data_IF_955364181504
#
_entry.id   IF_955364181504
#
_cell.length_a   1.000
_cell.length_b   1.000
_cell.length_c   1.000
_cell.angle_alpha   90.00
_cell.angle_beta   90.00
_cell.angle_gamma   90.00
#
_symmetry.space_group_name_H-M   'P 1'
#
loop_
_entity.id
_entity.type
_entity.pdbx_description
1 polymer ?
#
# COMPACT_ATOMS: atom_id res chain seq x y z
N UNK A 1 1.29 17.92 1.50
CA UNK A 1 0.70 17.39 0.26
C UNK A 1 1.45 15.88 0.08
N UNK A 2 1.95 15.65 0.69
CA UNK A 2 2.16 13.78 1.29
C UNK A 2 1.38 13.45 2.14
N UNK A 3 1.22 14.59 3.55
CA UNK A 3 0.58 14.29 4.38
C UNK A 3 -0.91 13.79 3.84
N UNK A 4 -1.32 14.51 3.15
CA UNK A 4 -2.85 14.40 2.11
C UNK A 4 -2.97 12.67 1.43
N UNK A 5 -1.73 12.72 0.86
CA UNK A 5 -1.70 10.77 0.15
C UNK A 5 -1.70 9.91 1.28
N UNK A 6 -0.94 10.14 2.09
CA UNK A 6 -0.71 9.41 3.57
C UNK A 6 -1.88 8.54 3.86
N UNK A 7 -3.13 9.67 4.28
CA UNK A 7 -4.28 10.23 4.53
C UNK A 7 -5.33 9.22 3.79
N UNK A 8 -5.35 9.53 2.55
CA UNK A 8 -5.81 9.06 1.56
C UNK A 8 -5.92 7.75 1.35
N UNK A 9 -4.60 7.40 1.23
CA UNK A 9 -4.39 5.57 1.42
C UNK A 9 -4.53 4.99 2.16
N UNK A 10 -4.78 5.41 3.45
CA UNK A 10 -5.07 5.07 4.88
C UNK A 10 -6.45 4.69 4.54
N UNK A 11 -7.11 5.69 4.34
CA UNK A 11 -8.72 5.53 4.70
C UNK A 11 -9.25 4.78 3.36
N UNK A 12 -8.68 4.75 2.43
CA UNK A 12 -9.18 3.70 1.58
C UNK A 12 -8.68 2.03 1.82
N UNK A 13 -7.58 2.20 2.64
CA UNK A 13 -7.09 0.72 2.87
C UNK A 13 -7.67 0.32 4.08
N UNK A 14 -7.98 0.91 4.76
CA UNK A 14 -8.98 0.78 5.96
C UNK A 14 -10.24 0.53 6.06
N UNK A 15 -10.59 0.85 4.72
CA UNK A 15 -12.54 0.44 4.49
C UNK A 15 -12.43 -1.24 4.22
N UNK A 16 -11.19 -1.69 3.95
CA UNK A 16 -11.12 -3.44 3.61
C UNK A 16 -11.55 -4.00 4.82
N UNK A 17 -12.06 -4.85 5.01
CA UNK A 17 -12.66 -5.62 6.44
C UNK A 17 -11.97 -6.32 7.21
N UNK A 18 -10.67 -7.31 6.32
CA UNK A 18 -9.55 -7.84 6.59
C UNK A 18 -8.41 -7.21 6.75
N UNK A 19 -8.21 -5.84 6.23
CA UNK A 19 -6.68 -4.89 6.96
C UNK A 19 -6.97 -4.81 8.69
N UNK A 20 -5.87 -5.52 9.29
CA UNK A 20 -5.92 -5.34 10.60
C UNK A 20 -5.17 -4.31 11.26
N UNK A 21 -3.82 -3.56 10.21
CA UNK A 21 -3.21 -2.72 10.55
C UNK A 21 -2.83 -1.68 8.86
N UNK A 22 -2.59 -0.38 9.38
CA UNK A 22 -1.56 -0.01 7.99
C UNK A 22 -0.51 0.69 8.52
N UNK A 23 1.21 0.58 8.40
CA UNK A 23 1.91 1.71 8.87
C UNK A 23 2.90 1.83 7.82
N UNK A 24 3.12 3.06 7.95
CA UNK A 24 4.38 3.98 7.28
C UNK A 24 5.75 3.26 7.80
N UNK A 25 6.11 3.29 6.10
CA UNK A 25 7.55 2.39 6.56
C UNK A 25 8.72 3.43 5.91
N UNK A 26 9.51 3.21 5.90
CA UNK A 26 10.92 3.88 5.08
C UNK A 26 11.64 5.15 5.81
N UNK A 27 12.14 5.98 4.98
CA UNK A 27 12.29 7.26 5.46
C UNK A 27 11.89 8.31 5.91
N UNK A 28 10.26 8.32 5.86
CA UNK A 28 9.34 9.14 6.04
C UNK A 28 8.78 8.77 7.56
N UNK A 29 9.05 7.43 7.33
CA UNK A 29 8.46 6.60 8.93
C UNK A 29 10.12 6.69 10.20
N UNK A 30 10.84 7.41 9.56
CA UNK A 30 12.33 7.21 10.30
C UNK A 30 12.37 8.80 10.43
N UNK A 31 11.51 9.89 9.75
CA UNK A 31 11.90 10.78 9.80
C UNK A 31 13.42 11.76 9.08
N UNK A 32 13.82 10.72 8.10
CA UNK A 32 15.37 10.91 7.90
C UNK A 32 14.71 10.94 5.52
N UNK A 33 13.43 11.71 5.26
CA UNK A 33 13.09 12.17 4.10
C UNK A 33 13.94 13.26 3.46
N UNK A 34 13.47 13.01 2.21
CA UNK A 34 13.84 14.46 1.13
C UNK A 34 12.25 14.48 0.84
N UNK A 35 12.54 15.73 -0.22
CA UNK A 35 11.51 16.26 -0.89
C UNK A 35 11.08 15.07 -2.02
N UNK A 36 12.06 14.41 -2.67
CA UNK A 36 12.24 14.14 -3.61
C UNK A 36 12.12 11.74 -2.64
N UNK A 37 11.40 11.62 -1.71
CA UNK A 37 11.69 10.34 -1.12
C UNK A 37 10.05 9.77 -1.42
N UNK A 38 10.17 8.67 -1.47
CA UNK A 38 8.68 7.79 -1.75
C UNK A 38 8.15 7.77 -0.48
N UNK A 39 7.13 7.06 -0.50
CA UNK A 39 6.34 7.23 0.61
C UNK A 39 5.85 5.17 1.01
N UNK A 40 6.49 4.59 1.76
CA UNK A 40 6.23 3.05 1.86
C UNK A 40 5.12 3.01 3.04
N UNK A 41 4.08 2.27 2.30
CA UNK A 41 2.83 1.67 3.32
C UNK A 41 2.83 -0.16 3.27
N UNK A 42 3.04 -0.52 4.72
CA UNK A 42 2.52 -1.63 5.18
C UNK A 42 0.94 -1.95 5.04
N UNK A 43 0.78 -3.00 5.13
CA UNK A 43 -0.39 -3.37 5.93
C UNK A 43 -0.62 -4.78 6.14
N UNK A 44 -0.62 -5.24 7.34
CA UNK A 44 -1.35 -6.55 8.15
C UNK A 44 -2.81 -6.45 7.78
N UNK A 45 -2.79 -7.94 7.51
CA UNK A 45 -4.84 -8.28 7.14
C UNK A 45 -4.47 -9.76 7.50
N UNK A 46 -5.73 -10.24 7.60
CA UNK A 46 -6.27 -11.57 7.37
C UNK A 46 -5.94 -12.48 6.45
N UNK A 47 -5.12 -13.47 6.67
CA UNK A 47 -4.74 -13.86 5.37
C UNK A 47 -5.90 -14.74 4.86
N UNK A 48 -6.72 -15.29 5.12
CA UNK A 48 -8.22 -15.96 5.08
C UNK A 48 -9.40 -15.31 4.42
N UNK A 49 -8.81 -13.96 3.99
CA UNK A 49 -9.91 -13.24 3.28
C UNK A 49 -9.30 -12.03 2.75
N UNK A 50 -8.02 -11.94 2.35
CA UNK A 50 -7.27 -11.13 1.43
C UNK A 50 -7.95 -11.16 0.18
N UNK A 51 -8.06 -10.20 -0.28
CA UNK A 51 -8.30 -10.38 -1.87
C UNK A 51 -7.82 -9.46 -2.42
N UNK A 52 -6.55 -9.85 -3.35
CA UNK A 52 -5.65 -8.70 -3.88
C UNK A 52 -6.46 -8.06 -5.22
N UNK A 53 -7.60 -8.41 -5.78
CA UNK A 53 -8.45 -7.43 -6.48
C UNK A 53 -9.19 -6.37 -6.12
N UNK A 54 -9.57 -6.39 -4.84
CA UNK A 54 -10.00 -5.67 -3.86
C UNK A 54 -8.50 -4.50 -3.50
N UNK A 55 -7.60 -4.57 -3.98
CA UNK A 55 -6.25 -4.36 -3.08
C UNK A 55 -5.90 -3.47 -4.61
N UNK A 56 -5.46 -4.23 -5.77
CA UNK A 56 -5.73 -3.72 -6.82
C UNK A 56 -6.60 -2.49 -7.67
N UNK A 57 -8.14 -2.91 -6.94
CA UNK A 57 -8.81 -1.62 -7.14
C UNK A 57 -8.80 -0.09 -6.87
N UNK A 58 -8.11 -0.35 -5.07
CA UNK A 58 -7.68 0.62 -4.44
C UNK A 58 -6.28 1.41 -4.96
N UNK A 59 -5.87 0.80 -5.49
CA UNK A 59 -4.24 1.35 -6.46
C UNK A 59 -4.71 1.56 -7.66
N UNK A 60 -5.10 1.25 -8.17
CA UNK A 60 -5.87 1.91 -9.25
C UNK A 60 -6.31 3.20 -9.23
N UNK A 61 -7.18 3.41 -8.25
CA UNK A 61 -8.03 4.71 -8.12
C UNK A 61 -7.15 5.68 -7.35
N UNK A 62 -6.05 5.15 -6.73
CA UNK A 62 -4.84 6.31 -6.31
C UNK A 62 -3.88 6.16 -7.52
N UNK A 63 -3.53 5.45 -8.47
CA UNK A 63 -2.21 6.15 -9.52
C UNK A 63 -3.60 6.76 -10.76
N UNK A 64 -2.24 8.11 -10.59
CA UNK A 64 -2.18 9.40 -11.48
C UNK A 64 -3.31 8.79 -13.14
N UNK A 65 -2.45 7.40 -13.10
CA UNK A 65 -2.43 7.20 -14.86
C UNK A 65 -3.87 5.84 -14.62
N UNK A 66 -3.70 5.55 -13.35
CA UNK A 66 -5.13 4.94 -13.37
C UNK A 66 -4.74 3.21 -14.25
N UNK A 67 -3.68 2.70 -14.05
CA UNK A 67 -3.00 1.81 -14.49
C UNK A 67 -4.23 0.63 -13.77
N UNK A 68 -3.77 -0.68 -14.07
CA UNK A 68 -4.70 -1.70 -13.80
C UNK A 68 -3.13 -2.54 -13.18
N UNK A 69 -3.56 -3.86 -11.86
CA UNK A 69 -2.41 -4.40 -11.99
C UNK A 69 -1.14 -4.20 -11.15
N UNK A 70 -1.32 -3.02 -10.53
CA UNK A 70 -0.08 -2.48 -9.71
C UNK A 70 0.81 -3.30 -8.40
N UNK A 71 -0.65 -4.03 -8.20
CA UNK A 71 0.10 -4.86 -6.87
C UNK A 71 0.09 -6.47 -7.33
N UNK A 72 1.46 -7.00 -6.85
CA UNK A 72 1.69 -8.95 -7.48
C UNK A 72 1.31 -9.67 -5.87
N UNK A 73 0.82 -10.42 -6.09
CA UNK A 73 0.16 -11.56 -4.91
C UNK A 73 2.12 -12.04 -4.43
N UNK A 74 1.49 -12.00 -2.86
CA UNK A 74 2.56 -13.12 -2.37
C UNK A 74 3.42 -13.82 -2.87
N UNK A 75 4.70 -13.73 -3.02
CA UNK A 75 6.01 -14.19 -3.55
C UNK A 75 6.18 -13.92 -5.01
N UNK A 76 5.22 -12.73 -5.28
CA UNK A 76 5.37 -12.21 -6.72
C UNK A 76 6.27 -11.20 -6.80
N UNK A 77 6.82 -10.77 -5.75
CA UNK A 77 7.28 -9.44 -5.93
C UNK A 77 9.15 -9.81 -5.58
N UNK A 78 9.04 -10.52 -5.12
CA UNK A 78 10.34 -10.98 -4.39
C UNK A 78 10.24 -12.21 -2.86
N UNK A 79 11.46 -12.42 -2.97
CA UNK A 79 11.37 -13.99 -1.71
C UNK A 79 11.56 -13.17 -0.41
N UNK A 80 11.33 -12.01 -0.19
CA UNK A 80 11.32 -11.20 1.38
C UNK A 80 10.28 -10.28 1.86
N UNK A 81 9.39 -10.00 0.55
CA UNK A 81 8.28 -9.18 0.70
C UNK A 81 6.96 -10.24 0.39
N UNK A 82 5.61 -10.29 1.34
CA UNK A 82 4.32 -10.82 1.42
C UNK A 82 3.62 -10.15 0.22
N UNK A 83 3.99 -10.21 -1.26
CA UNK A 83 3.42 -9.16 -2.24
C UNK A 83 3.69 -7.86 -2.11
N UNK A 84 3.25 -7.20 -2.67
CA UNK A 84 3.70 -5.63 -3.54
C UNK A 84 3.49 -4.82 -4.64
N UNK A 85 3.73 -3.79 -4.41
CA UNK A 85 3.50 -2.81 -5.22
C UNK A 85 4.30 -1.53 -5.24
N UNK A 86 4.57 -0.83 -6.97
CA UNK A 86 5.07 0.34 -6.94
C UNK A 86 3.95 1.32 -7.57
#
# INVERSE_FOLDING_TARGET
MVDNVIQIVTEKLSSLPYIEGIVLGGSRARGTHTEDSDIDIGIYYKSESFDLTAINQIATELDDENRNNLVVPPGAWGDWINGGGW
#
